data_IF_210682785186
#
_entry.id   IF_210682785186
#
_cell.length_a   1.000
_cell.length_b   1.000
_cell.length_c   1.000
_cell.angle_alpha   90.00
_cell.angle_beta   90.00
_cell.angle_gamma   90.00
#
_symmetry.space_group_name_H-M   'P 1'
#
loop_
_entity.id
_entity.type
_entity.pdbx_description
1 polymer ?
#
# COMPACT_ATOMS: atom_id res chain seq x y z
N UNK A 1 -52.89 44.49 3.36
CA UNK A 1 -51.96 43.50 3.60
C UNK A 1 -50.81 43.98 4.51
N UNK A 2 -50.52 43.63 5.42
CA UNK A 2 -50.58 44.13 7.45
C UNK A 2 -49.10 43.47 7.89
N UNK A 3 -47.79 44.14 7.15
CA UNK A 3 -46.58 43.55 7.31
C UNK A 3 -46.36 44.17 8.45
N UNK A 4 -46.29 42.68 9.58
CA UNK A 4 -46.06 42.93 10.91
C UNK A 4 -44.24 42.74 11.06
N UNK A 5 -44.04 44.22 11.17
CA UNK A 5 -42.64 44.63 12.05
C UNK A 5 -42.37 43.85 13.34
N UNK A 6 -41.37 42.72 13.53
CA UNK A 6 -41.19 42.68 14.47
C UNK A 6 -40.34 43.18 15.28
N UNK A 7 -40.92 43.21 16.55
CA UNK A 7 -40.37 44.42 17.62
C UNK A 7 -38.82 43.97 18.03
N UNK A 8 -37.85 45.33 18.30
CA UNK A 8 -36.64 45.62 18.32
C UNK A 8 -35.71 44.25 18.97
N UNK A 9 -36.53 44.10 20.37
CA UNK A 9 -35.83 42.86 21.27
C UNK A 9 -35.64 41.88 21.23
N UNK A 10 -36.05 41.05 19.96
CA UNK A 10 -36.82 40.16 19.32
C UNK A 10 -35.08 39.82 17.92
N UNK A 11 -34.89 40.78 18.01
CA UNK A 11 -33.68 40.78 16.33
C UNK A 11 -32.50 40.51 17.17
N UNK A 12 -31.91 41.03 18.65
CA UNK A 12 -31.18 40.96 19.03
C UNK A 12 -30.30 39.35 19.57
N UNK A 13 -31.27 38.44 19.88
CA UNK A 13 -31.16 37.25 20.28
C UNK A 13 -31.22 36.18 18.86
N UNK A 14 -31.75 36.74 17.83
CA UNK A 14 -31.83 35.69 16.69
C UNK A 14 -30.88 35.83 15.85
N UNK A 15 -29.83 37.59 16.10
CA UNK A 15 -28.89 37.43 15.86
C UNK A 15 -27.57 36.65 16.31
N UNK A 16 -27.34 37.00 17.28
CA UNK A 16 -26.53 36.66 18.54
C UNK A 16 -26.77 34.78 18.05
N UNK A 17 -27.63 33.93 17.84
CA UNK A 17 -27.79 32.62 17.87
C UNK A 17 -27.70 32.69 16.36
N UNK A 18 -28.10 32.93 15.42
CA UNK A 18 -27.26 33.14 14.15
C UNK A 18 -25.41 33.17 13.54
N UNK A 19 -25.19 33.63 14.27
CA UNK A 19 -23.97 34.06 14.64
C UNK A 19 -22.99 32.83 15.48
N UNK A 20 -23.56 32.57 16.29
CA UNK A 20 -23.46 30.93 17.30
C UNK A 20 -23.43 29.68 16.35
N UNK A 21 -24.53 29.69 15.53
CA UNK A 21 -24.75 28.71 14.55
C UNK A 21 -24.03 28.77 13.21
N UNK A 22 -23.57 30.02 12.62
CA UNK A 22 -22.39 30.10 11.90
C UNK A 22 -20.69 29.87 12.74
N UNK A 23 -20.32 30.27 13.77
CA UNK A 23 -19.19 30.00 14.93
C UNK A 23 -19.13 28.90 14.78
N UNK A 24 -19.95 27.77 15.03
CA UNK A 24 -19.91 25.86 15.36
C UNK A 24 -19.93 25.59 14.20
N UNK A 25 -20.65 25.97 12.65
CA UNK A 25 -20.20 25.42 11.35
C UNK A 25 -18.76 25.89 10.74
N UNK A 26 -18.14 26.32 11.23
CA UNK A 26 -16.43 27.26 10.79
C UNK A 26 -15.44 26.30 11.00
N UNK A 27 -15.99 25.15 12.28
CA UNK A 27 -14.96 24.91 13.03
C UNK A 27 -14.71 22.89 12.47
N UNK A 28 -16.15 22.87 11.26
CA UNK A 28 -15.83 21.74 10.62
C UNK A 28 -15.46 21.35 9.69
N UNK A 29 -14.31 21.98 9.01
CA UNK A 29 -14.14 21.93 7.47
C UNK A 29 -12.32 22.53 7.60
N UNK A 30 -12.06 21.28 8.19
CA UNK A 30 -10.25 21.18 7.78
C UNK A 30 -9.78 19.40 7.92
N UNK A 31 -10.54 18.55 6.95
CA UNK A 31 -10.00 17.03 6.42
C UNK A 31 -9.68 17.16 5.19
N UNK A 32 -8.76 18.31 4.86
CA UNK A 32 -7.74 18.12 3.68
C UNK A 32 -7.02 17.22 3.69
N UNK A 33 -7.15 16.12 3.16
CA UNK A 33 -6.20 14.20 2.97
C UNK A 33 -4.87 14.79 3.41
N UNK A 34 -4.29 14.48 4.64
CA UNK A 34 -3.61 14.53 4.60
C UNK A 34 -2.35 13.58 4.24
N UNK A 35 -1.39 13.65 3.89
CA UNK A 35 -0.41 12.30 3.39
C UNK A 35 -0.52 11.70 4.14
N UNK A 36 -0.70 9.99 4.32
CA UNK A 36 -0.62 8.75 5.40
C UNK A 36 0.81 9.54 5.85
N UNK A 37 0.66 9.15 7.20
CA UNK A 37 2.20 8.85 7.99
C UNK A 37 3.16 8.59 7.15
N UNK A 38 2.67 7.08 6.53
CA UNK A 38 4.11 6.09 6.30
C UNK A 38 4.92 6.71 4.79
N UNK A 39 3.74 7.51 4.29
CA UNK A 39 4.34 8.12 3.37
C UNK A 39 5.13 9.31 3.14
N UNK A 40 6.69 9.66 3.31
CA UNK A 40 7.28 10.66 2.56
C UNK A 40 6.97 11.25 1.70
N UNK A 41 6.31 12.15 1.68
CA UNK A 41 6.24 12.84 0.33
C UNK A 41 7.33 14.01 -0.69
N UNK A 42 7.36 13.74 -1.71
CA UNK A 42 8.42 14.10 -2.77
C UNK A 42 8.01 14.95 -3.58
N UNK A 43 8.71 16.28 -3.64
CA UNK A 43 8.19 17.36 -4.59
C UNK A 43 8.76 17.01 -6.03
N UNK A 44 7.81 17.04 -7.21
CA UNK A 44 7.80 16.62 -8.30
C UNK A 44 9.12 17.34 -9.19
N UNK A 45 8.94 18.83 -8.63
CA UNK A 45 9.95 19.26 -9.27
C UNK A 45 11.32 19.26 -8.76
N UNK A 46 11.78 18.86 -7.56
CA UNK A 46 12.92 18.78 -7.01
C UNK A 46 13.85 17.45 -7.81
N UNK A 47 15.01 18.31 -8.61
CA UNK A 47 16.12 17.78 -9.23
C UNK A 47 16.32 16.50 -8.33
N UNK A 48 17.00 16.29 -7.17
CA UNK A 48 17.34 14.90 -6.71
C UNK A 48 16.04 14.32 -6.05
N UNK A 49 14.99 14.02 -7.14
CA UNK A 49 13.59 13.40 -6.93
C UNK A 49 14.07 11.95 -6.44
N UNK A 50 14.75 11.43 -7.55
CA UNK A 50 15.40 9.88 -7.25
C UNK A 50 16.15 9.70 -5.45
N UNK A 51 16.37 10.46 -4.87
CA UNK A 51 17.36 10.15 -3.64
C UNK A 51 16.03 10.53 -2.63
N UNK A 52 14.72 11.58 -2.77
CA UNK A 52 13.72 11.60 -1.69
C UNK A 52 13.39 10.17 -2.15
N UNK A 53 12.80 9.76 -3.26
CA UNK A 53 11.89 8.57 -3.47
C UNK A 53 12.60 7.10 -2.78
N UNK A 54 14.22 7.49 -2.78
CA UNK A 54 15.10 6.26 -1.73
C UNK A 54 15.01 6.47 -0.30
N UNK A 55 14.66 7.48 0.07
CA UNK A 55 14.43 8.30 1.24
C UNK A 55 12.92 7.57 1.71
N UNK A 56 12.66 7.77 1.03
CA UNK A 56 10.79 7.53 1.10
C UNK A 56 10.33 6.16 1.73
N UNK A 57 10.96 5.05 0.65
CA UNK A 57 11.32 3.57 0.77
C UNK A 57 12.19 3.10 1.88
N UNK A 58 12.72 4.04 2.37
CA UNK A 58 13.69 3.73 3.49
C UNK A 58 12.54 4.03 5.49
N UNK A 59 11.85 4.87 4.89
CA UNK A 59 10.74 5.62 5.61
C UNK A 59 9.71 4.64 6.06
N UNK A 60 9.58 3.93 4.78
CA UNK A 60 7.94 2.95 4.48
C UNK A 60 8.27 2.07 5.52
N UNK A 61 9.87 1.68 5.29
CA UNK A 61 10.44 0.00 5.24
C UNK A 61 9.24 -0.59 7.12
N UNK A 62 9.49 0.29 8.18
CA UNK A 62 8.68 -0.27 9.55
C UNK A 62 7.49 -0.29 9.09
N UNK A 63 6.85 0.67 8.25
CA UNK A 63 5.18 0.44 8.30
C UNK A 63 4.73 -0.99 7.53
N UNK A 64 5.78 -1.28 6.55
CA UNK A 64 5.58 -2.64 5.57
C UNK A 64 5.90 -3.90 6.57
N UNK A 65 7.11 -3.15 7.55
CA UNK A 65 6.94 -4.75 8.08
C UNK A 65 5.96 -5.01 9.28
N UNK A 66 5.16 -4.21 9.48
CA UNK A 66 3.85 -4.12 10.62
C UNK A 66 2.90 -4.77 9.54
N UNK A 67 2.84 -4.51 8.27
CA UNK A 67 1.56 -3.85 7.62
C UNK A 67 0.97 -2.80 7.75
N UNK A 68 -0.16 -2.44 6.76
CA UNK A 68 -0.72 -1.10 6.79
C UNK A 68 -2.37 -1.72 7.06
N UNK A 69 -3.24 -1.56 7.76
CA UNK A 69 -4.70 -1.86 7.94
C UNK A 69 -5.51 -1.50 7.14
N UNK A 70 -5.29 -0.05 6.99
CA UNK A 70 -6.41 0.96 6.77
C UNK A 70 -6.33 0.52 5.07
N UNK A 71 -5.28 0.00 4.27
CA UNK A 71 -5.39 -0.25 2.94
C UNK A 71 -5.10 -1.87 3.03
N UNK A 72 -5.22 -2.78 3.86
CA UNK A 72 -5.40 -3.91 3.95
C UNK A 72 -3.92 -4.69 3.45
N UNK A 73 -2.99 -3.54 3.91
CA UNK A 73 -1.78 -4.28 3.52
C UNK A 73 -1.13 -5.33 4.51
N UNK A 74 -1.32 -6.68 4.55
CA UNK A 74 -0.52 -7.27 5.01
C UNK A 74 1.03 -7.13 5.18
N UNK A 75 1.69 -7.97 6.59
CA UNK A 75 3.37 -7.61 6.79
C UNK A 75 3.76 -7.88 5.72
N UNK A 76 5.44 -7.84 5.48
CA UNK A 76 6.24 -8.16 4.55
C UNK A 76 7.36 -8.65 5.37
N UNK A 77 7.18 -9.04 6.80
CA UNK A 77 8.02 -9.78 7.47
C UNK A 77 7.21 -10.26 8.96
N UNK A 78 7.26 -11.79 8.92
CA UNK A 78 7.15 -12.83 7.54
C UNK A 78 5.87 -12.39 6.71
N UNK A 79 6.15 -12.52 5.66
CA UNK A 79 5.15 -12.31 4.40
C UNK A 79 4.50 -13.37 4.19
N UNK A 80 3.23 -13.70 4.92
CA UNK A 80 2.33 -15.15 4.73
C UNK A 80 1.33 -14.91 3.43
N UNK A 81 1.64 -16.12 2.75
CA UNK A 81 0.60 -16.39 0.96
C UNK A 81 -0.15 -17.96 1.55
N UNK A 82 -1.33 -18.04 1.73
CA UNK A 82 -2.07 -19.13 1.98
C UNK A 82 -1.84 -20.29 0.58
N UNK A 83 -2.06 -19.43 -0.45
CA UNK A 83 -1.81 -20.04 -1.69
C UNK A 83 -1.27 -19.40 -2.56
N UNK A 84 -0.65 -20.19 -3.56
CA UNK A 84 0.03 -19.54 -4.79
C UNK A 84 0.03 -21.05 -5.85
N UNK A 85 -0.41 -20.78 -6.91
CA UNK A 85 -0.42 -21.62 -7.88
C UNK A 85 0.15 -20.79 -9.08
N UNK A 86 1.26 -21.89 -9.52
CA UNK A 86 1.70 -21.33 -10.78
C UNK A 86 1.33 -22.52 -12.04
N UNK A 87 1.28 -22.25 -13.42
CA UNK A 87 0.70 -23.24 -14.45
C UNK A 87 1.54 -22.75 -15.68
N UNK A 88 2.50 -23.48 -15.99
CA UNK A 88 2.31 -23.08 -18.03
C UNK A 88 1.58 -24.16 -18.68
N UNK A 89 1.43 -23.89 -19.36
CA UNK A 89 -0.02 -24.43 -20.56
C UNK A 89 0.88 -25.49 -21.92
N UNK A 90 1.81 -24.80 -22.62
CA UNK A 90 2.20 -25.57 -24.02
C UNK A 90 2.94 -26.05 -23.96
N UNK A 91 3.77 -26.57 -24.25
CA UNK A 91 5.37 -26.62 -25.21
C UNK A 91 5.75 -28.27 -23.93
N UNK A 92 7.28 -28.62 -24.34
CA UNK A 92 7.88 -29.70 -23.66
C UNK A 92 7.88 -29.93 -22.30
N UNK A 93 7.52 -28.62 -21.56
CA UNK A 93 7.24 -28.58 -19.96
C UNK A 93 6.16 -28.28 -20.17
N UNK A 94 5.00 -29.51 -19.30
CA UNK A 94 3.72 -28.73 -18.91
C UNK A 94 3.93 -29.20 -17.13
N UNK A 95 3.38 -28.00 -16.71
CA UNK A 95 3.75 -28.21 -15.06
C UNK A 95 2.65 -27.78 -14.36
N UNK A 96 2.03 -27.92 -13.19
CA UNK A 96 1.08 -27.31 -12.43
C UNK A 96 1.45 -27.33 -11.10
N UNK A 97 2.06 -26.28 -10.04
CA UNK A 97 2.95 -26.31 -9.00
C UNK A 97 1.85 -25.45 -8.07
N UNK A 98 1.53 -26.20 -6.68
CA UNK A 98 0.40 -25.30 -5.88
C UNK A 98 1.37 -25.62 -4.54
N UNK A 99 1.66 -24.04 -4.30
CA UNK A 99 2.26 -23.49 -3.09
C UNK A 99 1.05 -23.22 -1.99
N UNK A 100 1.23 -24.17 -0.79
CA UNK A 100 0.68 -24.10 0.32
C UNK A 100 1.00 -23.07 1.73
N UNK A 101 0.32 -22.34 2.60
CA UNK A 101 0.69 -21.61 3.78
C UNK A 101 2.30 -21.53 4.11
N UNK A 102 2.63 -20.95 2.81
CA UNK A 102 3.93 -20.17 2.32
C UNK A 102 4.04 -18.80 3.21
N UNK A 103 5.47 -19.20 4.50
CA UNK A 103 5.88 -18.10 5.19
C UNK A 103 7.16 -17.85 4.64
N UNK A 104 7.48 -16.31 4.29
CA UNK A 104 8.74 -16.13 3.66
C UNK A 104 9.34 -14.78 4.55
N UNK A 105 10.51 -15.13 4.55
CA UNK A 105 11.57 -14.01 5.58
C UNK A 105 12.33 -13.35 5.02
N UNK A 106 13.02 -12.29 5.64
CA UNK A 106 14.20 -11.32 4.96
C UNK A 106 13.65 -10.42 3.32
N UNK A 107 12.48 -9.91 3.57
CA UNK A 107 11.76 -9.70 2.61
C UNK A 107 12.36 -8.11 3.13
N UNK A 108 12.09 -7.57 4.13
CA UNK A 108 12.73 -6.44 5.17
C UNK A 108 13.75 -6.27 5.25
N UNK A 109 14.49 -6.99 5.05
CA UNK A 109 16.10 -6.82 4.69
C UNK A 109 16.75 -6.22 4.13
N UNK A 110 15.83 -5.14 2.91
CA UNK A 110 16.31 -4.75 1.30
C UNK A 110 17.05 -3.74 1.90
N UNK A 111 18.05 -2.94 0.80
CA UNK A 111 18.55 -1.94 0.74
C UNK A 111 18.30 -1.60 -0.80
N UNK A 112 17.94 -0.11 -1.11
CA UNK A 112 17.81 0.69 -2.04
C UNK A 112 18.84 0.81 -2.68
N UNK A 113 19.03 -0.11 -4.02
CA UNK A 113 20.47 0.11 -4.89
C UNK A 113 20.56 1.08 -6.30
N UNK A 114 19.20 1.25 -5.83
CA UNK A 114 19.02 2.24 -7.20
C UNK A 114 17.19 2.80 -7.61
N UNK A 115 17.12 4.30 -7.55
CA UNK A 115 15.47 4.65 -8.53
C UNK A 115 16.44 5.45 -9.38
N UNK A 116 15.65 5.29 -10.63
CA UNK A 116 15.32 5.82 -11.56
C UNK A 116 13.55 6.35 -11.53
N UNK A 117 13.56 7.69 -11.71
CA UNK A 117 11.93 8.31 -12.25
C UNK A 117 12.32 8.59 -13.34
N UNK A 118 10.98 8.94 -14.16
CA UNK A 118 10.47 9.54 -14.80
C UNK A 118 9.17 10.05 -14.64
N UNK A 119 9.19 11.63 -14.22
CA UNK A 119 7.76 11.84 -13.64
C UNK A 119 6.47 12.47 -14.63
N UNK A 120 7.03 12.81 -15.70
CA UNK A 120 6.14 12.98 -17.20
C UNK A 120 5.43 11.60 -17.49
N UNK A 121 6.39 10.29 -17.85
CA UNK A 121 5.90 8.95 -17.99
C UNK A 121 4.98 8.26 -16.62
N UNK A 122 5.01 8.93 -15.44
CA UNK A 122 4.32 8.61 -14.61
C UNK A 122 5.48 7.02 -14.40
N UNK A 123 6.53 6.85 -14.88
CA UNK A 123 7.28 5.88 -14.32
C UNK A 123 8.27 5.88 -13.14
N UNK A 124 8.88 4.51 -12.35
CA UNK A 124 9.61 4.33 -11.71
C UNK A 124 10.14 3.10 -11.60
N UNK A 125 11.14 2.85 -11.37
CA UNK A 125 12.57 2.04 -11.72
C UNK A 125 13.36 1.41 -10.52
N UNK A 126 12.65 0.84 -9.50
CA UNK A 126 13.80 0.79 -7.98
C UNK A 126 14.95 -0.81 -8.35
N UNK A 127 15.83 -0.62 -7.82
CA UNK A 127 16.26 -1.99 -7.58
C UNK A 127 16.28 -1.95 -6.03
N UNK A 128 16.42 -3.01 -5.52
CA UNK A 128 16.52 -3.29 -4.47
C UNK A 128 17.59 -4.86 -4.32
N UNK A 129 18.03 -4.95 -3.18
CA UNK A 129 19.07 -6.00 -2.99
C UNK A 129 18.71 -6.67 -1.73
N UNK A 130 18.19 -7.80 -1.46
CA UNK A 130 17.99 -8.63 -0.60
C UNK A 130 19.00 -9.87 -0.22
N UNK A 131 19.91 -9.33 1.37
CA UNK A 131 20.94 -10.19 0.83
C UNK A 131 20.73 -12.11 1.37
N UNK A 132 19.64 -11.93 1.94
CA UNK A 132 18.52 -13.48 1.84
C UNK A 132 17.35 -13.60 2.64
N UNK A 133 16.90 -14.44 1.57
CA UNK A 133 15.38 -14.64 1.36
C UNK A 133 14.85 -16.45 2.39
N UNK A 134 14.17 -16.60 3.06
CA UNK A 134 14.06 -17.66 3.20
C UNK A 134 12.67 -18.14 2.82
N UNK A 135 11.70 -19.39 2.42
CA UNK A 135 10.60 -19.19 2.98
C UNK A 135 10.48 -20.97 3.06
N UNK A 136 9.43 -21.06 4.02
CA UNK A 136 8.89 -22.14 4.53
C UNK A 136 7.56 -22.42 3.84
N UNK A 137 7.40 -23.43 3.52
CA UNK A 137 5.47 -24.21 3.50
C UNK A 137 4.95 -25.70 2.54
N UNK A 138 4.39 -25.51 2.02
CA UNK A 138 4.14 -26.69 1.26
C UNK A 138 3.76 -26.84 -0.29
N UNK A 139 4.52 -27.68 -1.10
CA UNK A 139 4.01 -28.14 -2.24
C UNK A 139 3.62 -29.27 -2.98
N UNK A 140 2.73 -28.95 -4.22
CA UNK A 140 2.17 -30.16 -4.88
C UNK A 140 2.88 -29.87 -6.34
N UNK A 141 3.52 -30.65 -7.03
CA UNK A 141 3.82 -30.70 -8.64
C UNK A 141 3.33 -31.66 -8.98
N UNK A 142 2.70 -31.00 -10.21
CA UNK A 142 1.94 -32.37 -10.78
C UNK A 142 2.32 -31.84 -12.34
N UNK A 143 3.03 -32.48 -13.47
CA UNK A 143 3.07 -32.23 -15.12
C UNK A 143 3.45 -33.04 -15.50
N UNK A 144 4.36 -32.92 -17.12
CA UNK A 144 4.68 -33.76 -17.52
C UNK A 144 5.91 -32.99 -18.37
N UNK A 145 6.99 -33.18 -17.82
CA UNK A 145 8.79 -33.32 -19.17
C UNK A 145 9.06 -34.25 -20.14
N UNK A 146 8.55 -33.51 -21.23
CA UNK A 146 8.66 -34.27 -22.69
C UNK A 146 7.66 -35.21 -22.33
N UNK A 147 7.98 -36.65 -22.29
CA UNK A 147 7.09 -37.98 -22.29
C UNK A 147 7.32 -38.70 -20.83
N UNK A 148 7.92 -37.88 -19.74
CA UNK A 148 7.80 -38.08 -18.52
C UNK A 148 7.16 -37.57 -17.63
N UNK A 149 5.93 -38.68 -17.16
CA UNK A 149 5.03 -37.62 -16.37
C UNK A 149 5.79 -37.54 -14.75
N UNK A 150 5.38 -36.15 -14.05
CA UNK A 150 5.91 -35.38 -13.22
C UNK A 150 5.04 -35.54 -12.22
N UNK A 151 5.33 -36.22 -10.65
CA UNK A 151 4.29 -35.82 -9.42
C UNK A 151 5.05 -35.70 -8.07
N UNK A 152 5.10 -34.55 -7.32
CA UNK A 152 5.83 -34.68 -6.18
C UNK A 152 5.15 -33.91 -5.72
N UNK A 153 5.35 -33.79 -3.87
CA UNK A 153 4.60 -32.79 -3.07
C UNK A 153 5.45 -33.15 -1.77
N UNK A 154 5.76 -31.82 -0.76
CA UNK A 154 6.29 -32.25 0.02
C UNK A 154 6.48 -30.47 0.72
N UNK A 155 7.57 -30.79 1.93
CA UNK A 155 7.61 -29.77 2.40
C UNK A 155 9.29 -28.89 2.22
N UNK A 156 8.79 -27.58 1.71
CA UNK A 156 10.17 -26.68 1.90
C UNK A 156 10.34 -25.84 2.99
#
# INVERSE_FOLDING_TARGET
>A
MRASRLPAATVLPVLAILSAVFVSYTEAVLSINATPEYIHSCQRTDPRINACIKKTFDHLRPYLISGIPEIKLASIEPMVIPKMEMQNGHGAVRVRAVFGNMTIYGASNYSVISVRSDINRLRMDLGLSIPRIEATGTYEVVGQVLLFPVRSRGEF
#
